data_IF_156271985492
#
_entry.id   IF_156271985492
#
_cell.length_a   1.000
_cell.length_b   1.000
_cell.length_c   1.000
_cell.angle_alpha   90.00
_cell.angle_beta   90.00
_cell.angle_gamma   90.00
#
_symmetry.space_group_name_H-M   'P 1'
#
loop_
_entity.id
_entity.type
_entity.pdbx_description
1 polymer ?
#
# COMPACT_ATOMS: atom_id res chain seq x y z
N UNK A 1 -6.07 1.08 7.04
CA UNK A 1 -7.09 1.70 5.76
C UNK A 1 -7.83 0.99 5.59
N UNK A 2 -8.94 1.90 6.41
CA UNK A 2 -10.48 1.00 6.67
C UNK A 2 -11.75 1.11 5.70
N UNK A 3 -11.24 1.94 4.55
CA UNK A 3 -11.95 1.69 3.18
C UNK A 3 -10.98 1.56 2.15
N UNK A 4 -11.45 0.82 1.12
CA UNK A 4 -11.18 0.11 -0.24
C UNK A 4 -10.96 1.13 -1.03
N UNK A 5 -11.87 2.40 -0.95
CA UNK A 5 -12.34 3.47 -2.41
C UNK A 5 -10.68 4.15 -2.85
N UNK A 6 -9.80 4.64 -1.36
CA UNK A 6 -8.88 5.01 -2.04
C UNK A 6 -8.06 3.83 -3.09
N UNK A 7 -7.91 2.68 -2.57
CA UNK A 7 -7.22 1.61 -3.10
C UNK A 7 -7.58 1.50 -4.68
N UNK A 8 -9.11 1.04 -4.38
CA UNK A 8 -9.71 0.89 -6.14
C UNK A 8 -9.51 2.38 -6.90
N UNK A 9 -9.84 3.37 -6.39
CA UNK A 9 -9.61 4.78 -7.03
C UNK A 9 -7.77 4.30 -7.47
N UNK A 10 -6.91 4.22 -6.49
CA UNK A 10 -5.51 4.28 -7.18
C UNK A 10 -5.42 3.29 -7.75
N UNK A 11 -5.95 1.43 -7.95
CA UNK A 11 -5.87 0.43 -9.23
C UNK A 11 -6.85 0.73 -10.00
N UNK A 12 -7.22 1.57 -10.31
CA UNK A 12 -8.46 1.60 -11.60
C UNK A 12 -9.57 0.80 -11.41
N UNK A 13 -9.54 0.27 -10.42
CA UNK A 13 -10.65 -0.42 -10.51
C UNK A 13 -12.18 -0.33 -10.36
N UNK A 14 -13.14 -0.40 -10.83
CA UNK A 14 -14.71 -0.45 -11.17
C UNK A 14 -15.18 -1.41 -10.43
N UNK A 15 -16.33 -1.26 -9.63
CA UNK A 15 -16.69 -2.80 -9.26
C UNK A 15 -16.30 -2.93 -7.46
N UNK A 16 -16.92 -4.41 -7.10
CA UNK A 16 -16.40 -4.84 -6.44
C UNK A 16 -16.35 -6.50 -6.00
N UNK A 17 -16.17 -7.23 -7.59
CA UNK A 17 -16.12 -8.41 -7.43
C UNK A 17 -14.66 -9.14 -6.97
N UNK A 18 -13.73 -7.78 -6.53
CA UNK A 18 -12.14 -8.56 -6.39
C UNK A 18 -12.25 -8.09 -4.53
N UNK A 19 -13.17 -7.55 -3.78
CA UNK A 19 -13.11 -6.51 -2.70
C UNK A 19 -12.17 -7.91 -1.46
N UNK A 20 -13.29 -8.93 -2.24
CA UNK A 20 -12.28 -9.72 -0.62
C UNK A 20 -10.95 -9.82 -1.00
N UNK A 21 -10.34 -10.19 -1.77
CA UNK A 21 -9.15 -10.36 -2.46
C UNK A 21 -8.04 -8.83 -1.89
N UNK A 22 -8.77 -7.92 -2.18
CA UNK A 22 -8.26 -6.18 -2.01
C UNK A 22 -8.13 -6.22 -0.53
N UNK A 23 -8.87 -6.57 0.22
CA UNK A 23 -8.98 -6.61 1.84
C UNK A 23 -7.72 -7.60 2.50
N UNK A 24 -7.80 -8.91 1.53
CA UNK A 24 -6.76 -9.58 1.81
C UNK A 24 -5.11 -9.02 1.66
N UNK A 25 -5.11 -8.49 0.66
CA UNK A 25 -3.91 -7.93 0.45
C UNK A 25 -3.22 -6.76 1.29
N UNK A 26 -4.53 -5.69 1.26
CA UNK A 26 -4.27 -4.49 2.40
C UNK A 26 -3.79 -5.04 4.06
N UNK A 27 -4.31 -5.96 4.37
CA UNK A 27 -3.68 -6.78 5.55
C UNK A 27 -2.56 -7.39 5.45
N UNK A 28 -2.16 -7.27 4.20
CA UNK A 28 -0.53 -8.77 4.17
C UNK A 28 0.12 -7.12 3.64
N UNK A 29 -0.29 -6.22 3.16
CA UNK A 29 0.49 -4.62 3.38
C UNK A 29 0.77 -3.87 4.19
N UNK A 30 -0.11 -4.52 5.12
CA UNK A 30 0.09 -3.42 6.85
C UNK A 30 0.69 -4.69 7.51
N UNK A 31 0.81 -5.33 7.94
CA UNK A 31 1.78 -6.98 8.06
C UNK A 31 3.22 -6.35 7.72
N UNK A 32 3.56 -6.02 6.55
CA UNK A 32 4.63 -6.08 5.93
C UNK A 32 5.11 -4.54 6.39
N UNK A 33 4.44 -3.08 6.44
CA UNK A 33 5.01 -2.26 6.87
C UNK A 33 5.29 -2.51 8.09
N UNK A 34 4.57 -3.51 9.39
CA UNK A 34 4.88 -3.26 10.58
C UNK A 34 6.06 -3.87 10.74
N UNK A 35 6.78 -5.43 9.53
CA UNK A 35 7.45 -6.17 9.88
C UNK A 35 8.81 -5.40 9.29
N UNK A 36 8.37 -4.36 8.30
CA UNK A 36 9.56 -3.00 7.83
C UNK A 36 9.86 -2.09 9.14
N UNK A 37 9.15 -1.81 10.18
CA UNK A 37 9.26 -1.40 11.07
C UNK A 37 8.76 0.22 11.63
N UNK A 38 7.43 -0.18 10.30
CA UNK A 38 6.44 1.31 10.08
C UNK A 38 5.80 1.38 11.28
N UNK A 39 5.49 2.47 11.98
CA UNK A 39 4.59 2.52 13.49
C UNK A 39 2.98 3.07 12.63
N UNK A 40 1.92 2.04 12.41
CA UNK A 40 0.76 2.16 12.18
C UNK A 40 0.58 3.83 13.00
N UNK A 41 -0.29 4.76 11.87
CA UNK A 41 -0.90 6.17 12.57
C UNK A 41 -1.64 5.99 13.29
N UNK A 42 -1.43 6.90 15.11
CA UNK A 42 -2.34 7.00 15.58
C UNK A 42 -3.54 7.11 15.49
N UNK A 43 -3.90 8.40 14.09
CA UNK A 43 -4.94 8.96 14.17
C UNK A 43 -5.84 8.49 12.56
N UNK A 44 -4.39 7.46 12.14
CA UNK A 44 -5.60 7.08 10.28
C UNK A 44 -5.22 8.00 9.88
N UNK A 45 -4.37 9.52 9.99
CA UNK A 45 -4.57 9.96 9.17
C UNK A 45 -2.87 10.22 8.10
N UNK A 46 -1.98 8.98 8.12
CA UNK A 46 -1.23 9.24 7.36
C UNK A 46 -1.46 8.67 5.83
N UNK A 47 -1.45 10.11 5.17
CA UNK A 47 -0.91 9.47 3.53
C UNK A 47 -0.12 9.06 2.88
N UNK A 48 0.88 8.85 3.33
CA UNK A 48 1.96 7.96 3.16
C UNK A 48 1.82 7.06 3.58
N UNK A 49 1.60 7.01 4.99
CA UNK A 49 0.90 5.10 5.10
C UNK A 49 0.17 4.47 4.20
N UNK A 50 -1.10 5.74 3.68
CA UNK A 50 -2.12 5.07 2.89
C UNK A 50 -1.66 4.85 1.24
N UNK A 51 -0.47 5.68 1.07
CA UNK A 51 0.26 5.07 -0.45
C UNK A 51 1.03 4.40 -0.48
N UNK A 52 1.62 3.76 0.92
CA UNK A 52 2.60 2.68 1.00
C UNK A 52 1.83 1.25 0.83
N UNK A 53 0.59 0.90 1.44
CA UNK A 53 -0.36 0.41 1.44
C UNK A 53 -0.92 0.27 0.00
N UNK A 54 -1.47 1.14 -0.78
CA UNK A 54 -1.79 1.28 -2.12
C UNK A 54 -0.54 1.19 -3.04
N UNK A 55 0.66 1.25 -2.77
CA UNK A 55 2.21 0.81 -3.59
C UNK A 55 2.64 -0.79 -3.69
N UNK A 56 2.30 -1.04 -2.45
CA UNK A 56 2.39 -2.95 -1.50
C UNK A 56 1.40 -3.68 -2.16
N UNK A 57 -0.03 -3.05 -2.59
CA UNK A 57 -1.03 -4.15 -3.18
C UNK A 57 -0.52 -4.16 -4.52
N UNK A 58 -0.48 -3.22 -5.03
CA UNK A 58 0.02 -2.53 -6.69
C UNK A 58 0.75 -3.23 -7.38
N UNK A 59 2.07 -3.46 -6.18
CA UNK A 59 3.27 -4.73 -6.70
C UNK A 59 2.73 -5.78 -6.71
N UNK A 60 1.39 -6.42 -6.27
CA UNK A 60 1.51 -7.87 -6.25
C UNK A 60 0.46 -8.23 -7.39
N UNK A 61 -0.16 -7.14 -7.83
CA UNK A 61 -0.80 -7.08 -9.25
C UNK A 61 0.00 -6.74 -10.63
N UNK A 62 0.93 -5.82 -10.53
CA UNK A 62 1.81 -5.64 -11.56
C UNK A 62 1.97 -6.90 -12.38
N UNK A 63 2.49 -6.70 -13.66
CA UNK A 63 2.01 -7.22 -14.73
C UNK A 63 3.59 -7.44 -15.51
N UNK A 64 4.55 -7.19 -14.92
CA UNK A 64 5.89 -6.71 -15.72
C UNK A 64 7.19 -6.58 -15.04
N UNK A 65 8.33 -6.85 -14.80
CA UNK A 65 9.52 -6.53 -14.28
C UNK A 65 9.99 -4.77 -14.09
N UNK A 66 9.46 -4.18 -15.18
CA UNK A 66 9.61 -2.46 -14.87
C UNK A 66 9.01 -1.97 -14.28
N UNK A 67 7.28 -2.89 -13.94
CA UNK A 67 6.27 -2.02 -13.14
C UNK A 67 6.79 -2.22 -11.78
N UNK A 68 7.13 -3.58 -11.55
CA UNK A 68 7.55 -3.93 -10.03
C UNK A 68 8.61 -3.05 -9.79
N UNK A 69 10.05 -3.13 -10.81
CA UNK A 69 11.17 -2.16 -9.89
C UNK A 69 10.27 -1.01 -9.74
N UNK A 70 9.46 0.09 -10.52
CA UNK A 70 9.16 1.33 -10.47
C UNK A 70 8.26 1.59 -8.67
N UNK A 71 7.38 0.57 -8.80
CA UNK A 71 6.91 0.96 -7.29
C UNK A 71 7.49 0.44 -6.48
N UNK A 72 8.44 -0.55 -6.00
CA UNK A 72 9.22 -0.97 -5.47
C UNK A 72 10.13 0.58 -4.96
N UNK A 73 11.23 0.98 -5.72
CA UNK A 73 11.94 2.17 -5.59
C UNK A 73 10.86 3.11 -4.82
N UNK A 74 9.10 3.13 -5.31
CA UNK A 74 8.90 4.14 -4.60
C UNK A 74 8.02 3.53 -3.32
N UNK A 75 8.35 2.62 -2.97
CA UNK A 75 7.91 2.03 -1.47
C UNK A 75 8.74 2.22 -0.90
N UNK A 76 9.91 1.90 -0.74
CA UNK A 76 11.40 1.89 -0.41
C UNK A 76 11.60 3.31 -0.07
N UNK A 77 11.17 4.28 -0.53
CA UNK A 77 11.39 5.91 -0.23
C UNK A 77 10.62 5.71 0.47
N UNK A 78 9.35 5.78 0.74
CA UNK A 78 8.31 6.00 1.57
C UNK A 78 8.66 4.80 3.14
N UNK A 79 8.79 3.74 2.79
CA UNK A 79 8.94 3.16 3.80
C UNK A 79 10.16 4.21 4.36
N UNK A 80 11.14 4.17 4.51
CA UNK A 80 12.38 4.95 4.90
C UNK A 80 11.65 6.47 5.51
N UNK A 81 11.58 7.29 4.45
CA UNK A 81 10.53 8.87 5.41
C UNK A 81 9.51 8.26 6.51
N UNK A 82 8.79 7.05 6.33
CA UNK A 82 7.95 7.04 7.53
C UNK A 82 8.46 6.63 8.71
N UNK A 83 9.74 6.01 8.54
CA UNK A 83 10.51 5.72 9.63
C UNK A 83 11.51 6.28 10.56
N UNK A 84 11.83 7.22 9.70
CA UNK A 84 12.55 8.39 9.84
C UNK A 84 11.67 9.61 10.47
N UNK A 85 10.52 9.65 10.35
CA UNK A 85 9.73 10.51 10.67
C UNK A 85 10.44 12.19 9.74
N UNK A 86 10.81 11.80 8.25
CA UNK A 86 11.59 12.97 7.66
C UNK A 86 10.26 13.57 6.12
#
# INVERSE_FOLDING_TARGET
MEDLTLLKTYLRIDGSEDDDVLTLLVGAAEEYLANAGVKPPESGDSKLYDLAVCLRVHRERARDEKEVERVERSLTSIILQLKTGI
#
